data_IF_715138466706
#
_entry.id   IF_715138466706
#
_cell.length_a   1.000
_cell.length_b   1.000
_cell.length_c   1.000
_cell.angle_alpha   90.00
_cell.angle_beta   90.00
_cell.angle_gamma   90.00
#
_symmetry.space_group_name_H-M   'P 1'
#
loop_
_entity.id
_entity.type
_entity.pdbx_description
1 polymer ?
#
# COMPACT_ATOMS: atom_id res chain seq x y z
N UNK A 1 -8.66 -13.95 -3.74
CA UNK A 1 -7.52 -13.01 -3.50
C UNK A 1 -7.26 -12.67 -5.48
N UNK A 2 -6.47 -11.38 -5.32
CA UNK A 2 -5.64 -11.19 -6.37
C UNK A 2 -4.43 -10.70 -6.27
N UNK A 3 -3.58 -11.12 -7.41
CA UNK A 3 -2.11 -11.11 -7.05
C UNK A 3 -1.80 -10.13 -8.02
N UNK A 4 -0.73 -9.33 -7.42
CA UNK A 4 -0.29 -8.31 -8.78
C UNK A 4 1.14 -8.20 -8.70
N UNK A 5 1.40 -8.10 -9.97
CA UNK A 5 3.22 -7.96 -10.35
C UNK A 5 3.09 -6.62 -10.96
N UNK A 6 4.51 -5.50 -10.64
CA UNK A 6 5.34 -4.72 -11.40
C UNK A 6 5.87 -5.10 -12.47
N UNK A 7 5.19 -4.02 -13.56
CA UNK A 7 5.87 -4.12 -14.84
C UNK A 7 7.35 -3.71 -14.84
N UNK A 8 7.69 -2.35 -14.01
CA UNK A 8 8.65 -2.17 -13.77
C UNK A 8 9.55 -2.02 -12.65
N UNK A 9 10.70 -2.36 -12.35
CA UNK A 9 11.27 -2.13 -11.13
C UNK A 9 10.81 -1.32 -10.28
N UNK A 10 10.51 -0.23 -10.23
CA UNK A 10 10.37 1.09 -9.35
C UNK A 10 8.92 2.01 -10.31
N UNK A 11 7.82 2.02 -9.31
CA UNK A 11 6.58 2.79 -9.45
C UNK A 11 6.53 3.63 -8.36
N UNK A 12 6.05 5.63 -8.72
CA UNK A 12 5.68 5.96 -7.67
C UNK A 12 4.10 6.83 -8.60
N UNK A 13 3.27 6.64 -7.34
CA UNK A 13 1.83 7.05 -7.81
C UNK A 13 1.29 7.94 -6.37
N UNK A 14 0.25 9.06 -7.32
CA UNK A 14 -0.54 9.43 -6.01
C UNK A 14 -2.09 9.03 -6.33
N UNK A 15 -2.44 9.34 -5.05
CA UNK A 15 -4.00 8.61 -5.08
C UNK A 15 -5.07 8.87 -4.21
N UNK A 16 -6.07 9.37 -3.80
CA UNK A 16 -7.45 9.42 -3.47
C UNK A 16 -8.45 8.53 -3.33
N UNK A 17 -8.69 7.98 -2.02
CA UNK A 17 -9.79 7.02 -1.98
C UNK A 17 -10.96 7.90 -1.14
N UNK A 18 -12.12 8.09 -1.73
CA UNK A 18 -13.01 8.17 -1.10
C UNK A 18 -13.80 7.23 -0.32
N UNK A 19 -13.86 5.75 -0.96
CA UNK A 19 -14.52 4.78 -0.25
C UNK A 19 -13.47 3.75 0.21
N UNK A 20 -14.04 2.87 0.59
CA UNK A 20 -13.25 1.47 0.93
C UNK A 20 -12.72 0.55 0.21
N UNK A 21 -11.41 0.45 0.18
CA UNK A 21 -11.16 -1.29 -0.55
C UNK A 21 -11.12 -2.19 0.34
N UNK A 22 -12.26 -2.90 0.72
CA UNK A 22 -12.09 -4.14 1.60
C UNK A 22 -11.58 -4.80 0.65
N UNK A 23 -11.53 -5.49 -0.57
CA UNK A 23 -11.17 -6.31 -1.31
C UNK A 23 -9.47 -6.50 -1.18
N UNK A 24 -8.80 -7.93 -0.13
CA UNK A 24 -8.00 -8.29 -0.34
C UNK A 24 -6.79 -8.52 -1.45
N UNK A 25 -5.80 -7.66 -1.40
CA UNK A 25 -4.69 -7.49 -2.57
C UNK A 25 -3.13 -8.18 -1.91
N UNK A 26 -2.77 -9.15 -3.10
CA UNK A 26 -1.50 -10.16 -2.77
C UNK A 26 -0.86 -9.45 -3.38
N UNK A 27 0.18 -9.10 -3.53
CA UNK A 27 1.47 -8.30 -4.42
C UNK A 27 2.75 -9.48 -4.24
N UNK A 28 3.48 -9.13 -5.25
CA UNK A 28 4.41 -10.02 -5.91
C UNK A 28 5.47 -8.76 -5.50
N UNK A 29 5.71 -7.70 -5.14
CA UNK A 29 6.44 -6.50 -4.51
C UNK A 29 6.41 -5.50 -3.56
N UNK A 30 7.62 -5.06 -3.03
CA UNK A 30 7.08 -4.17 -1.56
C UNK A 30 6.45 -2.72 -2.49
N UNK A 31 6.24 -2.51 -1.32
CA UNK A 31 5.04 -1.12 -1.49
C UNK A 31 4.92 -0.38 -0.34
N UNK A 32 5.48 1.00 -0.29
CA UNK A 32 5.69 1.96 0.75
C UNK A 32 4.09 2.74 0.67
N UNK A 33 2.98 2.60 1.41
CA UNK A 33 2.09 3.85 1.79
C UNK A 33 2.38 5.02 2.50
N UNK A 34 2.46 6.10 1.72
CA UNK A 34 2.65 7.05 2.99
C UNK A 34 1.00 8.17 2.83
N UNK A 35 0.27 8.18 4.14
CA UNK A 35 -0.68 8.67 4.36
C UNK A 35 -0.54 10.50 4.55
N UNK A 36 -1.26 11.27 3.22
CA UNK A 36 -0.74 12.91 3.52
C UNK A 36 -1.92 13.28 3.70
N UNK A 37 -3.57 12.40 3.92
CA UNK A 37 -4.25 13.34 4.76
C UNK A 37 -5.33 12.04 4.60
N UNK A 38 -6.43 11.52 5.83
CA UNK A 38 -7.46 11.21 5.73
C UNK A 38 -7.58 10.22 6.63
N UNK A 39 -8.29 9.45 7.62
CA UNK A 39 -8.37 8.31 8.41
C UNK A 39 -9.01 7.08 8.25
N UNK A 40 -8.60 6.15 8.79
CA UNK A 40 -9.23 4.67 8.37
C UNK A 40 -8.55 3.67 8.95
N UNK A 41 -8.58 2.75 8.13
CA UNK A 41 -7.55 1.51 8.64
C UNK A 41 -7.10 0.53 7.70
N UNK A 42 -5.78 0.84 7.98
CA UNK A 42 -5.13 -0.53 7.28
C UNK A 42 -5.33 -1.63 7.68
N UNK A 43 -5.63 -2.77 6.73
CA UNK A 43 -5.52 -3.88 7.07
C UNK A 43 -4.23 -4.57 6.84
N UNK A 44 -3.78 -5.50 7.10
CA UNK A 44 -2.14 -6.01 6.62
C UNK A 44 -2.16 -7.23 7.31
N UNK A 45 -2.40 -8.67 6.34
CA UNK A 45 -2.51 -9.66 7.02
C UNK A 45 -3.66 -10.16 7.95
N UNK A 46 -4.58 -9.43 7.85
CA UNK A 46 -5.57 -9.62 9.00
C UNK A 46 -5.41 -8.92 10.41
N UNK A 47 -4.14 -8.11 10.25
CA UNK A 47 -4.10 -7.31 11.43
C UNK A 47 -4.71 -5.77 11.15
N UNK A 48 -4.89 -5.05 12.00
CA UNK A 48 -5.77 -3.90 11.81
C UNK A 48 -5.28 -2.42 12.49
N UNK A 49 -4.51 -1.79 11.64
CA UNK A 49 -3.75 -0.38 12.08
C UNK A 49 -4.04 0.89 11.13
N UNK A 50 -5.34 1.44 12.50
CA UNK A 50 -5.59 2.17 12.31
C UNK A 50 -4.76 3.71 11.60
N UNK A 51 -5.03 4.62 11.11
CA UNK A 51 -4.12 5.71 10.27
C UNK A 51 -4.77 7.35 10.44
N UNK A 52 -3.73 8.16 10.32
CA UNK A 52 -4.23 9.30 10.15
C UNK A 52 -3.06 10.31 9.37
N UNK A 53 -2.62 11.18 9.74
CA UNK A 53 -1.54 11.77 8.49
C UNK A 53 -0.21 11.53 8.65
N UNK A 54 0.45 11.25 7.88
CA UNK A 54 1.88 11.19 8.06
C UNK A 54 2.13 9.83 8.88
N UNK A 55 1.17 8.63 8.71
CA UNK A 55 1.30 7.52 8.97
C UNK A 55 2.15 6.65 7.60
N UNK A 56 3.06 6.01 7.32
CA UNK A 56 4.24 5.43 6.69
C UNK A 56 3.97 3.59 7.05
N UNK A 57 2.87 2.43 5.98
CA UNK A 57 2.98 1.29 5.68
C UNK A 57 4.01 0.82 4.95
N UNK A 58 4.66 -0.42 5.21
CA UNK A 58 5.51 -1.47 4.20
C UNK A 58 4.37 -2.25 4.30
N UNK A 59 4.44 -2.73 3.06
CA UNK A 59 3.79 -4.29 2.56
C UNK A 59 4.70 -5.08 1.47
N UNK A 60 4.84 -6.22 2.17
CA UNK A 60 5.97 -6.87 1.55
C UNK A 60 5.39 -7.93 0.61
N UNK A 61 6.20 -8.23 -0.03
CA UNK A 61 5.91 -9.39 -1.22
C UNK A 61 4.83 -10.86 -0.50
N UNK A 62 3.74 -11.09 -0.60
CA UNK A 62 3.33 -12.33 -0.08
C UNK A 62 2.22 -11.53 1.39
N UNK A 63 2.33 -10.48 1.61
CA UNK A 63 1.21 -9.87 2.69
C UNK A 63 -0.37 -9.38 1.81
N UNK A 64 -1.29 -9.65 2.27
CA UNK A 64 -2.61 -9.15 2.18
C UNK A 64 -2.19 -8.25 2.32
N UNK A 65 -3.43 -7.41 2.20
CA UNK A 65 -4.14 -5.66 2.44
C UNK A 65 -5.52 -5.10 1.80
N UNK A 66 -5.52 -4.32 2.54
CA UNK A 66 -6.93 -3.98 2.38
C UNK A 66 -7.17 -2.09 2.95
N UNK A 67 -7.66 -1.70 2.43
CA UNK A 67 -8.26 -0.30 3.18
C UNK A 67 -9.60 -0.48 3.49
N UNK A 68 -9.86 0.12 5.03
CA UNK A 68 -11.04 0.89 5.15
C UNK A 68 -11.07 2.27 5.59
N UNK A 69 -11.68 2.90 4.74
CA UNK A 69 -11.59 4.57 4.54
C UNK A 69 -12.67 4.98 5.39
N UNK A 70 -12.44 5.77 6.50
CA UNK A 70 -13.48 6.84 7.38
C UNK A 70 -13.47 7.82 6.87
N UNK A 71 -12.21 8.50 6.48
CA UNK A 71 -12.52 10.40 5.96
C UNK A 71 -11.13 9.78 4.36
N UNK A 72 -11.90 10.89 3.23
CA UNK A 72 -10.88 10.72 2.14
C UNK A 72 -9.75 10.76 2.33
N UNK A 73 -9.17 9.82 1.98
CA UNK A 73 -7.31 9.09 1.96
C UNK A 73 -7.02 9.69 0.65
N UNK A 74 -5.75 10.74 0.87
CA UNK A 74 -4.99 10.80 -0.10
C UNK A 74 -3.40 10.47 0.51
N UNK A 75 -2.83 9.55 -0.89
CA UNK A 75 -1.78 8.90 -0.30
C UNK A 75 -0.77 8.71 -1.85
N UNK A 76 0.82 8.47 -1.23
CA UNK A 76 1.79 8.53 -2.24
C UNK A 76 2.19 7.02 -2.30
N UNK A 77 1.98 6.27 -2.63
CA UNK A 77 2.38 4.73 -3.18
C UNK A 77 3.65 4.69 -3.52
N UNK A 78 4.49 3.94 -3.19
CA UNK A 78 5.82 3.96 -4.24
C UNK A 78 6.00 2.29 -3.74
N UNK A 79 6.42 1.65 -5.38
CA UNK A 79 6.34 0.25 -5.13
C UNK A 79 7.82 -0.02 -5.96
N UNK A 80 8.50 -1.68 -5.24
CA UNK A 80 9.56 -1.78 -6.10
C UNK A 80 9.82 -3.14 -5.83
N UNK A 81 10.36 -3.99 -6.62
CA UNK A 81 10.82 -5.51 -6.25
C UNK A 81 11.97 -5.56 -6.35
N UNK A 82 12.54 -6.81 -5.73
CA UNK A 82 13.81 -7.36 -5.22
C UNK A 82 14.94 -7.06 -6.17
N UNK A 83 14.58 -6.91 -7.65
CA UNK A 83 15.40 -6.49 -8.83
C UNK A 83 16.11 -5.15 -8.36
N UNK A 84 15.42 -4.13 -8.33
CA UNK A 84 15.48 -2.86 -7.83
C UNK A 84 16.20 -2.76 -6.73
N UNK A 85 16.11 -3.77 -5.33
CA UNK A 85 17.03 -3.76 -4.20
C UNK A 85 18.31 -3.80 -4.88
N UNK A 86 18.50 -5.02 -5.29
CA UNK A 86 19.85 -5.73 -5.53
C UNK A 86 20.64 -4.64 -6.62
N UNK A 87 19.74 -4.23 -7.20
CA UNK A 87 20.66 -3.52 -8.22
C UNK A 87 21.14 -1.99 -7.75
N UNK A 88 20.53 -1.70 -6.54
CA UNK A 88 20.43 -0.51 -5.96
C UNK A 88 22.19 -0.55 -4.67
N UNK A 89 22.26 -1.62 -4.77
CA UNK A 89 23.56 -1.93 -3.63
C UNK A 89 24.54 -1.82 -4.10
#
# INVERSE_FOLDING_TARGET
MKRENLHQPFEISFSELAESLLKEHEHTFFELVYILSGTGIQWINNNMFPYHDGHLFMITPGDTHSFEIHTTTKFVDIKFNDIYIHSSV
#
